data_IF_386239483438
#
_entry.id   IF_386239483438
#
_cell.length_a   1.000
_cell.length_b   1.000
_cell.length_c   1.000
_cell.angle_alpha   90.00
_cell.angle_beta   90.00
_cell.angle_gamma   90.00
#
_symmetry.space_group_name_H-M   'P 1'
#
loop_
_entity.id
_entity.type
_entity.pdbx_description
1 polymer ?
#
# COMPACT_ATOMS: atom_id res chain seq x y z
N UNK A 1 -0.71 34.18 -26.06
CA UNK A 1 -0.08 32.50 -25.02
C UNK A 1 -0.92 32.38 -24.57
N UNK A 2 -1.51 31.30 -24.68
CA UNK A 2 -3.37 31.02 -24.39
C UNK A 2 -2.75 29.83 -23.49
N UNK A 3 -2.65 30.07 -22.05
CA UNK A 3 -2.71 29.33 -20.86
C UNK A 3 -4.09 28.40 -20.96
N UNK A 4 -4.96 27.36 -21.22
CA UNK A 4 -5.75 26.40 -21.21
C UNK A 4 -5.47 25.74 -19.85
N UNK A 5 -5.80 26.08 -19.03
CA UNK A 5 -5.71 25.48 -17.78
C UNK A 5 -6.83 24.41 -18.52
N UNK A 6 -6.80 23.02 -18.15
CA UNK A 6 -7.41 21.53 -18.68
C UNK A 6 -8.21 21.61 -17.25
N UNK A 7 -9.09 22.46 -17.22
CA UNK A 7 -9.90 22.44 -15.96
C UNK A 7 -10.70 20.61 -16.06
N UNK A 8 -10.15 19.54 -15.28
CA UNK A 8 -10.81 18.37 -15.15
C UNK A 8 -12.28 18.73 -14.61
N UNK A 9 -12.87 18.43 -15.94
CA UNK A 9 -14.70 18.15 -15.45
C UNK A 9 -15.12 17.48 -15.09
N UNK A 10 -15.15 17.04 -13.85
CA UNK A 10 -16.02 17.08 -12.47
C UNK A 10 -17.36 15.53 -13.57
N UNK A 11 -16.97 14.59 -13.73
CA UNK A 11 -18.18 13.70 -14.29
C UNK A 11 -18.27 12.83 -12.93
N UNK A 12 -19.89 13.72 -12.67
CA UNK A 12 -20.71 13.08 -11.38
C UNK A 12 -21.48 11.78 -12.01
N UNK A 13 -21.64 11.17 -12.85
CA UNK A 13 -22.09 9.88 -13.17
C UNK A 13 -21.04 8.74 -12.80
N UNK A 14 -19.99 9.08 -12.40
CA UNK A 14 -19.09 8.16 -11.52
C UNK A 14 -19.31 7.97 -10.08
N UNK A 15 -20.27 8.59 -9.59
CA UNK A 15 -20.68 8.54 -8.50
C UNK A 15 -22.07 8.62 -8.01
N UNK A 16 -22.81 7.10 -8.92
CA UNK A 16 -23.88 7.37 -8.65
C UNK A 16 -24.29 6.15 -7.35
N UNK A 17 -24.13 6.82 -6.25
CA UNK A 17 -25.32 5.86 -5.06
C UNK A 17 -25.70 6.92 -4.22
N UNK A 18 -27.10 6.66 -4.01
CA UNK A 18 -27.67 7.53 -3.15
C UNK A 18 -27.72 8.49 -2.12
N UNK A 19 -28.60 9.30 -2.11
CA UNK A 19 -28.54 10.77 -1.63
C UNK A 19 -27.80 12.30 -2.02
N UNK A 20 -28.86 13.09 -2.30
CA UNK A 20 -28.06 14.32 -2.72
C UNK A 20 -26.65 14.90 -2.54
N UNK A 21 -25.90 15.07 -3.96
CA UNK A 21 -24.44 15.23 -4.15
C UNK A 21 -24.24 16.80 -3.50
N UNK A 22 -25.21 17.92 -3.16
CA UNK A 22 -25.04 18.76 -2.58
C UNK A 22 -24.41 18.98 -1.19
N UNK A 23 -24.61 17.82 -0.53
CA UNK A 23 -24.00 17.52 0.85
C UNK A 23 -22.63 17.28 0.90
N UNK A 24 -22.62 16.41 -0.01
CA UNK A 24 -20.68 16.08 -0.08
C UNK A 24 -19.75 17.22 -1.15
N UNK A 25 -20.45 17.98 -1.17
CA UNK A 25 -19.28 19.12 -2.17
C UNK A 25 -18.51 19.46 -1.67
N UNK A 26 -18.05 19.89 -0.65
CA UNK A 26 -16.90 20.22 0.53
C UNK A 26 -16.00 18.91 0.22
N UNK A 27 -16.58 17.67 0.63
CA UNK A 27 -15.74 16.98 0.80
C UNK A 27 -15.13 16.01 -0.46
N UNK A 28 -15.75 16.56 -1.68
CA UNK A 28 -14.99 15.82 -3.04
C UNK A 28 -14.26 16.80 -3.66
N UNK A 29 -14.10 17.70 -2.97
CA UNK A 29 -12.82 18.51 -3.58
C UNK A 29 -11.75 18.41 -2.68
N UNK A 30 -11.82 18.17 -1.52
CA UNK A 30 -10.24 18.02 -0.70
C UNK A 30 -10.05 16.26 -1.21
N UNK A 31 -8.54 16.74 -1.58
CA UNK A 31 -7.63 15.87 -2.25
C UNK A 31 -7.56 14.64 -1.23
N UNK A 32 -7.01 15.40 0.73
CA UNK A 32 -7.41 13.49 1.11
C UNK A 32 -8.03 13.07 1.61
N UNK A 33 -9.38 13.06 1.30
CA UNK A 33 -10.58 12.49 0.91
C UNK A 33 -10.66 11.62 -0.38
N UNK A 34 -10.28 12.23 -1.43
CA UNK A 34 -10.08 11.65 -2.31
C UNK A 34 -8.85 10.05 -2.04
N UNK A 35 -7.37 10.71 -1.83
CA UNK A 35 -6.25 9.50 -1.17
C UNK A 35 -7.25 8.81 -0.15
N UNK A 36 -7.83 9.03 0.99
CA UNK A 36 -8.12 7.96 1.95
C UNK A 36 -9.31 7.41 1.27
N UNK A 37 -10.20 7.59 0.40
CA UNK A 37 -10.82 6.95 -0.49
C UNK A 37 -10.59 5.92 -1.72
N UNK A 38 -9.19 6.41 -2.34
CA UNK A 38 -8.47 5.28 -3.03
C UNK A 38 -7.71 4.29 -2.64
N UNK A 39 -7.19 4.30 -1.28
CA UNK A 39 -6.40 3.73 -0.44
C UNK A 39 -6.93 2.45 0.20
N UNK A 40 -8.47 3.49 0.47
CA UNK A 40 -9.53 2.25 0.69
C UNK A 40 -9.86 1.23 -0.22
N UNK A 41 -9.85 1.69 -1.39
CA UNK A 41 -10.26 0.73 -2.36
C UNK A 41 -9.33 -0.12 -2.81
N UNK A 42 -8.33 0.28 -2.86
CA UNK A 42 -6.69 -0.34 -3.29
C UNK A 42 -6.80 -1.84 -2.16
N UNK A 43 -6.55 -1.23 -1.05
CA UNK A 43 -7.06 -2.09 0.13
C UNK A 43 -7.58 -3.34 0.13
N UNK A 44 -8.71 -3.29 0.39
CA UNK A 44 -9.51 -3.94 -0.16
C UNK A 44 -9.89 -4.78 -1.33
N UNK A 45 -9.13 -4.25 -2.92
CA UNK A 45 -8.86 -4.89 -3.66
C UNK A 45 -8.32 -6.30 -3.37
N UNK A 46 -7.27 -5.64 -3.06
CA UNK A 46 -6.04 -6.51 -2.54
C UNK A 46 -6.28 -8.22 -1.39
N UNK A 47 -7.02 -7.36 -0.06
CA UNK A 47 -7.32 -8.16 0.45
C UNK A 47 -8.49 -9.26 0.13
N UNK A 48 -9.32 -8.66 -0.76
CA UNK A 48 -10.44 -9.86 -1.48
C UNK A 48 -9.98 -10.82 -2.00
N UNK A 49 -8.84 -10.68 -2.79
CA UNK A 49 -8.19 -11.77 -3.84
C UNK A 49 -7.15 -12.39 -2.62
N UNK A 50 -6.69 -12.45 -1.83
CA UNK A 50 -6.09 -13.30 -0.39
C UNK A 50 -7.42 -13.80 0.77
N UNK A 51 -8.65 -13.58 0.67
CA UNK A 51 -9.66 -14.23 1.42
C UNK A 51 -9.00 -15.52 1.77
N UNK A 52 -9.16 -16.09 0.98
CA UNK A 52 -9.05 -17.59 0.41
C UNK A 52 -7.69 -18.09 1.20
N UNK A 53 -6.65 -17.19 1.42
CA UNK A 53 -5.61 -17.61 2.49
C UNK A 53 -5.74 -17.21 3.94
N UNK A 54 -6.80 -16.49 3.82
CA UNK A 54 -6.97 -15.78 5.51
C UNK A 54 -5.88 -15.07 6.36
N UNK A 55 -5.55 -13.74 4.99
CA UNK A 55 -4.31 -13.29 4.88
C UNK A 55 -5.05 -11.89 4.96
N UNK A 56 -4.42 -10.88 5.73
CA UNK A 56 -5.09 -9.49 5.98
C UNK A 56 -4.33 -8.60 5.35
N UNK A 57 -4.70 -7.42 5.31
CA UNK A 57 -3.60 -6.21 4.58
C UNK A 57 -2.58 -6.00 5.70
N UNK A 58 -2.34 -6.40 6.72
CA UNK A 58 -0.79 -6.29 7.70
C UNK A 58 -0.12 -7.46 7.02
N UNK A 59 -0.17 -8.37 7.28
CA UNK A 59 0.36 -9.45 6.63
C UNK A 59 0.48 -9.68 5.11
N UNK A 60 -0.36 -8.60 4.53
CA UNK A 60 0.28 -8.67 2.92
C UNK A 60 1.12 -7.53 2.70
N UNK A 61 1.59 -6.48 3.56
CA UNK A 61 2.55 -5.57 3.69
C UNK A 61 3.37 -6.47 4.01
N UNK A 62 3.54 -6.99 5.21
CA UNK A 62 5.04 -7.17 5.53
C UNK A 62 5.29 -8.27 4.76
N UNK A 63 4.55 -9.41 3.75
CA UNK A 63 5.24 -10.27 2.88
C UNK A 63 5.84 -9.59 1.50
N UNK A 64 5.05 -8.84 1.55
CA UNK A 64 5.64 -8.07 -0.11
C UNK A 64 6.57 -7.32 0.84
N UNK A 65 7.32 -6.14 1.99
CA UNK A 65 8.48 -6.31 1.74
C UNK A 65 9.35 -6.98 2.29
N UNK A 66 9.21 -8.11 2.96
CA UNK A 66 10.09 -9.30 3.10
C UNK A 66 10.50 -9.73 1.47
N UNK A 67 9.28 -10.09 0.71
CA UNK A 67 9.74 -10.47 -0.83
C UNK A 67 10.01 -9.60 -1.48
N UNK A 68 10.08 -8.44 -1.39
CA UNK A 68 10.84 -7.21 -2.29
C UNK A 68 12.24 -6.75 -2.04
N UNK A 69 12.95 -6.84 -0.83
CA UNK A 69 14.09 -6.43 -0.42
C UNK A 69 15.20 -7.82 -0.30
N UNK A 70 15.93 -7.81 -1.26
CA UNK A 70 17.11 -8.82 -0.87
C UNK A 70 18.28 -8.96 0.19
N UNK A 71 17.86 -7.87 1.07
CA UNK A 71 18.22 -7.61 2.27
C UNK A 71 17.83 -8.53 3.66
N UNK A 72 18.49 -8.73 4.56
CA UNK A 72 17.82 -9.32 5.51
C UNK A 72 16.94 -8.24 6.59
N UNK A 73 15.39 -8.06 6.43
CA UNK A 73 14.85 -7.45 7.09
C UNK A 73 14.63 -7.52 8.81
N UNK A 74 14.81 -7.32 9.48
CA UNK A 74 14.43 -7.28 10.85
C UNK A 74 13.10 -6.14 11.15
N UNK A 75 12.34 -6.94 12.59
CA UNK A 75 11.30 -5.78 13.14
C UNK A 75 11.87 -4.43 13.46
N UNK A 76 12.88 -3.49 13.27
CA UNK A 76 13.45 -2.29 13.37
C UNK A 76 12.64 -2.17 12.06
N UNK A 77 13.39 -2.63 11.07
CA UNK A 77 13.84 -2.04 10.05
C UNK A 77 12.49 -2.17 9.36
N UNK A 78 11.38 -2.80 9.43
CA UNK A 78 9.99 -2.95 9.27
C UNK A 78 9.10 -1.97 9.78
N UNK A 79 9.41 -1.35 11.21
CA UNK A 79 8.87 -0.20 11.78
C UNK A 79 9.54 0.73 11.07
N UNK A 80 10.48 0.76 10.91
CA UNK A 80 11.49 2.21 10.25
C UNK A 80 10.82 2.67 8.42
N UNK A 81 10.18 1.36 7.77
CA UNK A 81 10.20 1.52 6.93
C UNK A 81 8.67 1.70 6.43
N UNK A 82 7.25 1.00 7.71
CA UNK A 82 6.26 1.33 7.74
C UNK A 82 6.04 2.22 8.74
N UNK A 83 5.04 3.16 8.98
CA UNK A 83 4.59 3.82 9.83
C UNK A 83 3.56 3.10 10.21
N UNK A 84 3.98 1.77 10.98
CA UNK A 84 3.03 1.19 11.80
C UNK A 84 3.58 0.67 13.15
N UNK A 85 3.39 0.88 13.89
CA UNK A 85 3.38 0.36 15.52
C UNK A 85 4.17 -1.06 15.61
N UNK A 86 5.21 -1.02 16.54
CA UNK A 86 5.96 -2.41 16.59
C UNK A 86 5.26 -3.56 16.47
N UNK A 87 4.21 -3.66 17.88
CA UNK A 87 3.08 -4.23 18.20
C UNK A 87 2.12 -4.96 17.01
N UNK A 88 1.67 -4.09 16.10
CA UNK A 88 1.08 -4.63 14.96
C UNK A 88 1.84 -5.18 13.95
N UNK A 89 3.40 -4.90 13.81
CA UNK A 89 3.91 -5.24 12.75
C UNK A 89 4.19 -6.91 13.32
N UNK A 90 4.90 -7.43 14.64
CA UNK A 90 5.46 -8.50 15.86
C UNK A 90 3.56 -9.67 15.04
N UNK A 91 2.61 -9.18 15.55
CA UNK A 91 1.38 -10.01 15.57
C UNK A 91 1.32 -10.15 13.93
N UNK A 92 1.66 -9.20 13.05
CA UNK A 92 0.95 -9.87 11.47
C UNK A 92 2.53 -10.86 11.06
N UNK A 93 3.81 -10.80 11.71
CA UNK A 93 4.80 -11.45 11.48
C UNK A 93 4.71 -12.89 12.34
N UNK A 94 3.93 -12.59 13.36
CA UNK A 94 4.07 -14.04 13.97
C UNK A 94 2.71 -15.04 13.73
N UNK A 95 2.01 -14.44 12.81
CA UNK A 95 0.64 -14.84 12.23
C UNK A 95 1.18 -15.72 10.73
N UNK A 96 2.18 -14.46 9.99
CA UNK A 96 2.51 -15.24 9.07
C UNK A 96 3.74 -16.54 8.84
N UNK A 97 4.29 -16.58 10.27
CA UNK A 97 5.28 -17.69 10.63
C UNK A 97 4.56 -18.61 10.93
N UNK A 98 3.29 -18.71 11.79
CA UNK A 98 2.51 -19.57 12.30
C UNK A 98 1.61 -20.46 11.12
N UNK A 99 1.33 -19.43 9.60
CA UNK A 99 1.41 -19.80 8.63
C UNK A 99 2.42 -20.78 7.64
N UNK A 100 3.46 -20.45 7.91
CA UNK A 100 4.18 -20.75 7.37
C UNK A 100 4.77 -20.60 6.10
N UNK A 101 4.61 -19.17 6.08
CA UNK A 101 4.75 -18.50 5.09
C UNK A 101 6.29 -16.80 4.87
N UNK A 102 6.77 -16.94 6.56
CA UNK A 102 8.04 -16.72 6.61
C UNK A 102 8.85 -17.61 7.61
N UNK A 103 10.14 -17.59 7.83
CA UNK A 103 10.67 -18.06 8.82
C UNK A 103 11.34 -17.15 9.32
N UNK A 104 11.87 -16.78 10.67
CA UNK A 104 13.10 -16.59 11.80
C UNK A 104 14.02 -17.28 10.86
N UNK A 105 15.85 -16.31 10.79
CA UNK A 105 16.79 -16.62 10.58
C UNK A 105 17.62 -15.70 11.94
N UNK A 106 18.17 -16.90 12.29
CA UNK A 106 19.05 -15.65 13.43
C UNK A 106 20.27 -15.33 12.74
N UNK A 107 21.05 -14.17 13.26
CA UNK A 107 22.36 -13.49 13.31
C UNK A 107 23.04 -14.72 13.28
N UNK A 108 24.72 -14.73 12.57
CA UNK A 108 25.76 -15.89 12.90
C UNK A 108 26.15 -14.67 14.23
N UNK A 109 26.33 -13.29 14.09
CA UNK A 109 27.25 -12.88 14.81
C UNK A 109 26.23 -12.43 16.10
N UNK A 110 25.07 -12.90 16.04
CA UNK A 110 24.37 -12.01 17.23
C UNK A 110 23.15 -13.50 17.48
N UNK A 111 22.56 -14.58 18.21
CA UNK A 111 22.10 -15.15 18.00
C UNK A 111 20.37 -14.66 18.57
N UNK A 112 20.68 -13.81 19.45
CA UNK A 112 19.25 -12.92 19.99
C UNK A 112 18.59 -11.83 18.90
N UNK A 113 19.41 -11.62 17.76
CA UNK A 113 19.01 -11.12 16.44
C UNK A 113 18.46 -11.95 15.17
N UNK A 114 17.32 -11.35 14.76
CA UNK A 114 16.74 -12.41 13.90
C UNK A 114 16.35 -11.38 12.59
N UNK A 115 16.56 -11.74 11.48
CA UNK A 115 15.46 -11.13 10.32
C UNK A 115 14.96 -12.77 9.78
N UNK A 116 13.67 -11.74 8.35
CA UNK A 116 13.02 -12.63 7.78
C UNK A 116 13.28 -12.81 6.72
N UNK A 117 12.79 -14.76 6.52
CA UNK A 117 12.95 -14.73 4.81
C UNK A 117 11.59 -15.26 4.43
N UNK A 118 11.03 -15.19 3.10
CA UNK A 118 9.87 -16.23 2.87
C UNK A 118 10.32 -17.97 2.48
N UNK A 119 9.58 -18.21 2.92
CA UNK A 119 9.40 -19.97 2.63
C UNK A 119 9.04 -19.87 1.62
N UNK A 120 9.19 -21.32 0.50
CA UNK A 120 8.89 -22.01 -0.31
C UNK A 120 7.47 -21.36 -0.65
N UNK A 121 6.79 -21.64 0.01
CA UNK A 121 5.03 -21.84 0.50
C UNK A 121 4.91 -19.65 0.37
N UNK A 122 5.75 -19.36 1.00
CA UNK A 122 5.54 -17.24 1.49
C UNK A 122 5.72 -17.09 -0.47
N UNK A 123 7.20 -17.62 -0.86
CA UNK A 123 7.04 -16.88 -2.05
C UNK A 123 6.09 -17.12 -3.31
N UNK A 124 5.46 -18.30 -3.23
CA UNK A 124 4.46 -18.59 -4.26
C UNK A 124 3.16 -17.36 -4.03
N UNK A 125 2.94 -16.94 -2.38
CA UNK A 125 1.89 -16.07 -2.56
C UNK A 125 2.68 -14.64 -3.03
N UNK A 126 4.06 -14.33 -2.46
CA UNK A 126 4.56 -13.58 -3.21
C UNK A 126 3.96 -12.73 -4.10
N UNK A 127 4.40 -13.65 -5.02
CA UNK A 127 4.13 -14.08 -6.92
C UNK A 127 3.06 -13.79 -6.76
N UNK A 128 1.89 -14.07 -6.63
CA UNK A 128 0.76 -13.92 -6.56
C UNK A 128 0.56 -12.34 -6.04
N UNK A 129 0.86 -12.06 -5.20
CA UNK A 129 0.74 -10.82 -4.70
C UNK A 129 1.05 -9.47 -6.01
N UNK A 130 2.05 -10.12 -6.27
CA UNK A 130 3.06 -9.41 -7.21
C UNK A 130 2.01 -9.12 -8.60
N UNK A 131 1.67 -9.97 -8.80
CA UNK A 131 0.69 -10.10 -9.88
C UNK A 131 -0.95 -9.92 -9.86
N UNK A 132 -1.05 -9.44 -8.71
CA UNK A 132 -2.39 -8.67 -8.28
C UNK A 132 -2.37 -7.53 -8.07
N UNK A 133 -1.11 -6.69 -7.85
CA UNK A 133 -0.69 -5.14 -7.93
C UNK A 133 -0.28 -4.80 -9.13
N UNK A 134 0.06 -5.72 -10.15
CA UNK A 134 0.45 -5.14 -11.73
C UNK A 134 -1.08 -5.20 -12.30
N UNK A 135 -1.68 -6.27 -11.67
CA UNK A 135 -3.12 -6.19 -12.31
C UNK A 135 -4.38 -4.83 -11.79
N UNK A 136 -4.25 -4.16 -10.52
CA UNK A 136 -4.68 -3.50 -10.37
C UNK A 136 -4.05 -2.12 -10.81
N UNK A 137 -2.46 -2.01 -11.20
CA UNK A 137 -2.11 -0.85 -11.49
C UNK A 137 -2.75 -0.56 -12.65
N UNK A 138 -3.07 -1.63 -13.41
CA UNK A 138 -3.06 -1.36 -14.83
C UNK A 138 -4.50 -0.80 -14.97
N UNK A 139 -5.00 -1.25 -14.00
CA UNK A 139 -7.02 -1.45 -13.87
C UNK A 139 -7.22 0.43 -13.71
N UNK A 140 -6.11 0.92 -12.80
CA UNK A 140 -6.32 2.20 -11.92
C UNK A 140 -5.22 3.42 -13.16
N UNK A 141 -4.68 2.87 -13.90
CA UNK A 141 -3.94 3.48 -14.95
C UNK A 141 -4.68 3.74 -16.54
N UNK A 142 -5.52 3.12 -16.23
CA UNK A 142 -6.21 2.67 -17.80
C UNK A 142 -6.44 3.62 -18.83
N UNK A 143 -7.35 5.10 -18.06
CA UNK A 143 -6.89 6.18 -18.70
C UNK A 143 -6.24 7.29 -18.53
N UNK A 144 -5.19 6.79 -17.74
CA UNK A 144 -4.29 7.99 -17.56
C UNK A 144 -2.67 7.94 -18.99
N UNK A 145 -2.18 8.98 -19.13
CA UNK A 145 -1.22 8.96 -19.85
C UNK A 145 0.08 8.61 -18.70
N UNK A 146 1.49 8.67 -19.55
CA UNK A 146 2.53 8.35 -18.74
C UNK A 146 2.86 9.87 -18.22
N UNK A 147 2.59 10.40 -18.64
CA UNK A 147 3.13 12.00 -18.20
C UNK A 147 2.10 12.55 -17.22
N UNK A 148 1.19 12.28 -17.07
CA UNK A 148 0.26 12.44 -15.80
C UNK A 148 0.43 11.00 -14.28
N UNK A 149 0.99 10.37 -15.29
CA UNK A 149 1.27 8.83 -14.03
C UNK A 149 2.36 9.56 -13.52
N UNK A 150 3.36 9.81 -14.70
CA UNK A 150 4.89 11.00 -13.68
C UNK A 150 4.16 12.31 -12.90
N UNK A 151 3.33 13.17 -13.17
CA UNK A 151 3.12 14.11 -12.94
C UNK A 151 2.32 14.00 -11.11
N UNK A 152 1.32 12.27 -11.19
CA UNK A 152 0.97 12.88 -9.79
C UNK A 152 1.65 11.93 -9.01
N UNK A 153 2.83 10.91 -8.94
CA UNK A 153 3.41 10.49 -8.50
C UNK A 153 4.68 11.68 -7.80
N UNK A 154 5.16 12.85 -8.54
CA UNK A 154 5.69 13.97 -8.42
C UNK A 154 5.21 14.62 -7.13
N UNK A 155 3.91 14.96 -7.36
CA UNK A 155 3.19 15.33 -6.82
C UNK A 155 2.60 14.54 -5.35
N UNK A 156 2.61 13.57 -5.03
CA UNK A 156 2.30 12.63 -4.00
C UNK A 156 3.65 12.53 -3.32
N UNK A 157 4.98 12.54 -3.99
CA UNK A 157 6.18 12.17 -3.08
C UNK A 157 6.63 13.64 -2.33
N UNK A 158 6.31 15.16 -3.22
CA UNK A 158 6.23 16.35 -2.39
C UNK A 158 5.03 16.52 -1.07
N UNK A 159 4.52 15.82 -1.49
CA UNK A 159 3.08 15.73 -0.08
C UNK A 159 3.60 14.92 0.88
N UNK A 160 4.40 13.25 0.50
CA UNK A 160 4.80 12.87 1.55
C UNK A 160 5.96 13.23 2.42
N UNK A 161 7.23 14.14 1.71
CA UNK A 161 8.25 15.14 2.54
C UNK A 161 7.11 16.16 3.15
N UNK A 162 6.19 16.82 2.49
CA UNK A 162 5.55 17.98 3.65
C UNK A 162 5.31 17.33 5.14
N UNK A 163 4.38 15.91 4.38
CA UNK A 163 3.98 15.46 5.44
C UNK A 163 5.07 14.95 6.56
N UNK A 164 6.13 14.19 6.60
CA UNK A 164 7.42 13.92 7.54
C UNK A 164 7.81 15.50 8.19
N UNK A 165 7.76 16.31 7.76
CA UNK A 165 8.28 17.61 8.29
C UNK A 165 7.44 18.38 9.04
N UNK A 166 6.02 18.08 8.81
CA UNK A 166 4.87 18.90 9.40
C UNK A 166 3.88 18.35 10.04
N UNK A 167 3.88 16.89 9.87
CA UNK A 167 2.57 16.33 10.74
C UNK A 167 3.48 14.66 11.56
N UNK A 168 4.45 14.81 11.30
CA UNK A 168 5.25 13.76 11.74
C UNK A 168 6.54 14.65 13.12
N UNK A 169 6.03 14.83 14.09
CA UNK A 169 6.90 15.45 15.06
C UNK A 169 6.66 14.26 16.36
#
# INVERSE_FOLDING_TARGET
MNNKSTIFKFNPSVYKTRKTLEDYSIYNFNFIFKINKLSARVKRYTVRNFRKYNIGNPELVILSLIGQVKNQLTIKDLTTVHWMDKGFISRASNKLIEMKLIKKINFISDKRRHYFKLTLKGKKIFNELQSIKVRRYKKLSEDLTNEEIKNFNLLLDKMLLNSEKNLVK
#
